data_IF_638143824155
#
_entry.id   IF_638143824155
#
_cell.length_a   1.000
_cell.length_b   1.000
_cell.length_c   1.000
_cell.angle_alpha   90.00
_cell.angle_beta   90.00
_cell.angle_gamma   90.00
#
_symmetry.space_group_name_H-M   'P 1'
#
loop_
_entity.id
_entity.type
_entity.pdbx_description
1 polymer ?
#
# COMPACT_ATOMS: atom_id res chain seq x y z
N UNK A 1 0.64 -12.86 -10.44
CA UNK A 1 -0.86 -12.70 -9.80
C UNK A 1 -1.16 -10.95 -8.97
N UNK A 2 -1.45 -10.40 -9.19
CA UNK A 2 -1.87 -9.24 -8.17
C UNK A 2 -2.12 -9.21 -6.71
N UNK A 3 -1.62 -8.58 -6.08
CA UNK A 3 -1.35 -9.10 -4.44
C UNK A 3 -0.73 -7.53 -4.12
N UNK A 4 -1.08 -6.95 -2.67
CA UNK A 4 -0.09 -6.14 -2.27
C UNK A 4 1.29 -6.70 -1.40
N UNK A 5 2.02 -6.08 -1.96
CA UNK A 5 3.46 -6.71 -1.45
C UNK A 5 4.07 -6.76 -0.18
N UNK A 6 2.98 -5.55 0.46
CA UNK A 6 3.04 -5.37 2.15
C UNK A 6 2.65 -6.24 2.55
N UNK A 7 1.31 -6.12 2.66
CA UNK A 7 0.48 -6.87 3.47
C UNK A 7 0.17 -8.28 3.04
N UNK A 8 0.19 -8.74 1.60
CA UNK A 8 -0.71 -9.55 1.09
C UNK A 8 -2.08 -10.03 0.31
N UNK A 9 -2.68 -8.69 1.02
CA UNK A 9 -4.00 -8.57 0.30
C UNK A 9 -4.16 -9.09 -1.38
N UNK A 10 -5.13 -9.51 -1.99
CA UNK A 10 -5.40 -9.49 -3.49
C UNK A 10 -6.17 -8.66 -3.58
N UNK A 11 -6.27 -8.32 -4.85
CA UNK A 11 -6.72 -7.13 -5.81
C UNK A 11 -8.41 -7.49 -4.95
N UNK A 12 -9.00 -8.78 -4.95
CA UNK A 12 -10.54 -8.72 -4.50
C UNK A 12 -10.59 -7.76 -2.87
N UNK A 13 -9.76 -8.05 -1.61
CA UNK A 13 -9.26 -7.75 -0.70
C UNK A 13 -9.50 -6.60 -0.33
N UNK A 14 -8.57 -5.50 -1.40
CA UNK A 14 -8.49 -3.95 -1.01
C UNK A 14 -9.24 -3.85 -2.17
N UNK A 15 -9.31 -2.32 -1.71
CA UNK A 15 -10.04 -1.49 -2.83
C UNK A 15 -9.70 -1.33 -3.94
N UNK A 16 -8.73 -0.72 -3.99
CA UNK A 16 -7.28 -0.49 -5.15
C UNK A 16 -6.59 -1.14 -4.73
N UNK A 17 -5.21 -1.35 -5.50
CA UNK A 17 -4.21 -1.98 -5.77
C UNK A 17 -3.20 -1.14 -6.93
N UNK A 18 -2.66 -0.49 -6.17
CA UNK A 18 -1.64 0.15 -7.03
C UNK A 18 -0.24 0.14 -7.59
N UNK A 19 0.02 -0.42 -8.86
CA UNK A 19 1.23 -1.14 -9.10
C UNK A 19 2.24 -0.29 -9.54
N UNK A 20 3.86 -0.77 -8.66
CA UNK A 20 4.72 -0.07 -8.59
C UNK A 20 5.67 -0.92 -9.91
N UNK A 21 6.86 -0.80 -9.92
CA UNK A 21 7.86 -1.16 -10.85
C UNK A 21 8.07 -2.70 -10.89
N UNK A 22 8.01 -3.08 -9.91
CA UNK A 22 8.10 -4.63 -9.12
C UNK A 22 6.88 -4.79 -8.10
N UNK A 23 6.26 -4.13 -7.98
CA UNK A 23 5.05 -4.68 -7.18
C UNK A 23 3.90 -3.81 -6.68
N UNK A 24 3.11 -4.44 -5.99
CA UNK A 24 1.75 -3.08 -6.01
C UNK A 24 1.83 -2.90 -4.03
N UNK A 25 0.97 -2.00 -3.85
CA UNK A 25 -0.04 -1.66 -2.95
C UNK A 25 -0.88 -1.45 -2.85
N UNK A 26 -1.99 -1.62 -1.93
CA UNK A 26 -2.82 -1.94 -1.62
C UNK A 26 -3.42 0.31 -0.71
N UNK A 27 -4.58 0.01 -0.74
CA UNK A 27 -5.01 1.42 -0.62
C UNK A 27 -4.91 1.63 1.16
N UNK A 28 -5.02 0.45 1.87
CA UNK A 28 -4.93 -0.15 3.76
C UNK A 28 -3.48 0.76 3.54
N UNK A 29 -2.44 -0.42 3.10
CA UNK A 29 -0.71 -0.25 3.05
C UNK A 29 -0.56 1.49 2.61
N UNK A 30 -1.13 2.16 1.59
CA UNK A 30 -0.68 3.44 1.57
C UNK A 30 -1.06 4.32 2.60
N UNK A 31 -2.38 4.28 3.52
CA UNK A 31 -2.90 4.95 4.56
C UNK A 31 -2.06 4.97 5.67
N UNK A 32 -1.00 3.42 5.93
CA UNK A 32 -0.36 3.25 6.88
C UNK A 32 0.87 3.80 6.27
N UNK A 33 1.70 3.92 5.34
CA UNK A 33 2.76 4.20 4.48
C UNK A 33 2.94 5.94 4.83
N UNK A 34 1.26 6.44 4.38
CA UNK A 34 1.18 7.93 4.65
C UNK A 34 1.37 8.21 6.00
N UNK A 35 0.46 7.76 7.18
CA UNK A 35 0.66 8.27 8.54
C UNK A 35 2.22 7.78 8.56
N UNK A 36 2.75 6.80 8.74
CA UNK A 36 4.24 6.37 8.68
C UNK A 36 5.33 7.92 8.44
N UNK A 37 5.12 8.41 7.27
CA UNK A 37 5.43 9.29 6.77
C UNK A 37 5.68 10.59 6.90
N UNK A 38 4.35 10.97 7.73
CA UNK A 38 4.12 12.47 8.35
C UNK A 38 4.19 12.77 9.63
N UNK A 39 4.49 11.26 9.99
CA UNK A 39 5.03 11.12 11.09
C UNK A 39 6.49 11.37 11.92
N UNK A 40 7.35 10.84 10.55
CA UNK A 40 8.81 11.11 9.93
C UNK A 40 9.38 12.41 10.11
N UNK A 41 8.70 12.63 8.93
CA UNK A 41 9.00 13.88 7.83
C UNK A 41 7.99 15.09 8.84
N UNK A 42 7.49 14.73 9.71
CA UNK A 42 6.09 15.62 9.80
C UNK A 42 7.11 17.38 10.41
N UNK A 43 6.19 18.47 10.31
CA UNK A 43 6.94 19.61 10.94
C UNK A 43 7.42 19.93 12.55
#
# INVERSE_FOLDING_TARGET
>A
MDRCSFCGRTKKEANILVAGLEGHICDHCIEQAYSIMTEELGP
#
